data_IF_985547486363
#
_entry.id   IF_985547486363
#
_cell.length_a   1.000
_cell.length_b   1.000
_cell.length_c   1.000
_cell.angle_alpha   90.00
_cell.angle_beta   90.00
_cell.angle_gamma   90.00
#
_symmetry.space_group_name_H-M   'P 1'
#
loop_
_entity.id
_entity.type
_entity.pdbx_description
1 polymer ?
#
# COMPACT_ATOMS: atom_id res chain seq x y z
N UNK A 1 18.58 7.31 11.50
CA UNK A 1 17.55 6.97 13.14
C UNK A 1 17.84 7.91 13.85
N UNK A 2 19.45 8.03 13.78
CA UNK A 2 19.26 9.73 14.94
C UNK A 2 18.55 10.98 14.37
N UNK A 3 18.11 11.00 13.20
CA UNK A 3 17.23 12.24 12.38
C UNK A 3 15.95 11.99 12.80
N UNK A 4 15.63 11.22 13.70
CA UNK A 4 13.86 10.92 13.83
C UNK A 4 13.31 10.37 12.25
N UNK A 5 14.17 10.41 10.94
CA UNK A 5 13.38 10.03 10.13
C UNK A 5 13.03 8.17 9.66
N UNK A 6 11.71 8.37 9.48
CA UNK A 6 11.34 6.89 9.04
C UNK A 6 11.97 6.88 7.14
N UNK A 7 12.21 5.44 7.32
CA UNK A 7 12.44 4.63 5.84
C UNK A 7 11.53 4.23 5.74
N UNK A 8 10.57 3.78 4.46
CA UNK A 8 10.02 2.99 4.13
C UNK A 8 10.55 2.22 2.67
N UNK A 9 10.15 0.72 2.66
CA UNK A 9 10.41 -0.05 1.94
C UNK A 9 9.30 -1.01 1.08
N UNK A 10 8.89 -0.94 -0.14
CA UNK A 10 7.90 -1.04 -1.08
C UNK A 10 8.03 -1.95 -2.10
N UNK A 11 7.05 -3.11 -1.82
CA UNK A 11 6.90 -4.66 -2.52
C UNK A 11 6.20 -4.00 -4.18
N UNK A 12 6.62 -3.96 -4.93
CA UNK A 12 6.06 -3.52 -6.27
C UNK A 12 5.59 -4.98 -7.24
N UNK A 13 4.41 -4.89 -7.85
CA UNK A 13 4.18 -5.97 -8.41
C UNK A 13 5.15 -6.15 -9.84
N UNK A 14 5.29 -7.64 -10.29
CA UNK A 14 6.26 -7.76 -11.17
C UNK A 14 5.52 -7.92 -12.98
N UNK A 15 4.68 -7.26 -13.09
CA UNK A 15 3.75 -6.59 -13.85
C UNK A 15 4.32 -5.46 -14.49
N UNK A 16 4.17 -4.47 -13.52
CA UNK A 16 4.58 -3.41 -13.66
C UNK A 16 5.96 -3.22 -13.16
N UNK A 17 6.57 -3.93 -12.49
CA UNK A 17 8.78 -3.55 -11.92
C UNK A 17 8.78 -5.11 -12.54
N UNK A 18 8.81 -5.99 -13.67
CA UNK A 18 9.75 -7.25 -13.68
C UNK A 18 10.97 -7.20 -13.06
N UNK A 19 11.77 -6.96 -12.86
CA UNK A 19 13.17 -7.18 -12.39
C UNK A 19 13.23 -6.37 -11.10
N UNK A 20 12.01 -6.03 -9.94
CA UNK A 20 12.30 -5.77 -8.98
C UNK A 20 12.18 -6.79 -7.80
N UNK A 21 13.60 -6.30 -6.54
CA UNK A 21 13.56 -7.47 -5.86
C UNK A 21 12.46 -7.89 -4.97
N UNK A 22 11.77 -6.51 -4.55
CA UNK A 22 10.69 -6.68 -3.32
C UNK A 22 9.68 -6.83 -4.17
N UNK A 23 9.02 -8.00 -3.72
CA UNK A 23 7.94 -7.90 -4.52
C UNK A 23 6.60 -8.80 -3.75
N UNK A 24 6.43 -8.93 -2.31
CA UNK A 24 5.43 -9.22 -1.03
C UNK A 24 5.54 -8.49 -0.03
N UNK A 25 4.43 -8.54 0.53
CA UNK A 25 5.25 -8.04 2.10
C UNK A 25 5.69 -9.03 2.89
N UNK A 26 5.06 -10.19 2.55
CA UNK A 26 5.99 -11.27 3.45
C UNK A 26 7.51 -11.29 3.46
N UNK A 27 8.02 -10.98 2.38
CA UNK A 27 9.28 -10.42 2.17
C UNK A 27 10.00 -9.43 2.43
N UNK A 28 8.59 -8.25 2.67
CA UNK A 28 9.35 -6.70 3.13
C UNK A 28 9.40 -7.28 4.80
N UNK A 29 8.36 -8.10 5.62
CA UNK A 29 7.95 -8.33 6.84
C UNK A 29 9.61 -8.86 7.63
N UNK A 30 9.98 -9.79 6.86
CA UNK A 30 11.13 -10.60 7.18
C UNK A 30 12.57 -9.60 7.02
N UNK A 31 12.53 -8.79 5.68
CA UNK A 31 13.41 -8.05 5.59
C UNK A 31 13.61 -7.31 7.31
N UNK A 32 12.35 -5.83 7.45
CA UNK A 32 12.17 -5.78 8.71
C UNK A 32 12.62 -6.32 9.88
N UNK A 33 12.10 -7.26 9.97
CA UNK A 33 12.43 -8.44 11.31
C UNK A 33 13.74 -8.54 11.33
N UNK A 34 14.81 -8.66 10.26
CA UNK A 34 16.27 -8.93 10.27
C UNK A 34 17.14 -7.90 10.93
N UNK A 35 16.69 -6.79 9.49
CA UNK A 35 17.42 -5.45 10.11
C UNK A 35 17.07 -5.10 11.52
N UNK A 36 16.02 -4.99 12.28
CA UNK A 36 15.72 -4.81 13.55
C UNK A 36 15.58 -3.20 13.79
N UNK A 37 15.66 -2.34 13.07
CA UNK A 37 15.28 -0.78 13.11
C UNK A 37 14.27 -0.67 12.85
N UNK A 38 14.04 0.25 13.79
CA UNK A 38 12.50 0.50 14.77
C UNK A 38 12.21 1.95 13.51
N UNK A 39 13.02 2.32 13.04
CA UNK A 39 12.29 2.91 11.67
C UNK A 39 12.28 2.57 10.45
N UNK A 40 12.41 1.81 10.54
CA UNK A 40 11.97 0.89 9.33
C UNK A 40 10.52 0.64 9.31
N UNK A 41 10.14 0.73 8.15
CA UNK A 41 8.65 0.79 7.90
C UNK A 41 7.97 -0.03 6.74
N UNK A 42 7.04 -0.29 6.15
CA UNK A 42 6.42 -1.34 5.25
C UNK A 42 5.36 0.08 4.63
N UNK A 43 6.24 0.52 3.62
CA UNK A 43 5.21 0.95 2.89
C UNK A 43 4.12 0.00 2.03
N UNK A 44 2.48 0.17 2.26
CA UNK A 44 1.30 -1.07 2.29
C UNK A 44 0.70 -0.23 0.66
N UNK A 45 1.20 -0.17 -0.03
CA UNK A 45 0.49 -0.05 -1.35
C UNK A 45 -0.91 -1.59 -2.23
N UNK A 46 -1.93 -0.69 -1.46
CA UNK A 46 -2.58 -2.01 -1.90
C UNK A 46 -2.74 -2.43 -3.10
N UNK A 47 -2.56 -1.82 -4.02
CA UNK A 47 -2.54 -2.14 -5.75
C UNK A 47 -1.92 -2.83 -6.10
N UNK A 48 -0.98 -2.61 -5.58
CA UNK A 48 0.57 -3.57 -5.55
C UNK A 48 0.03 -5.16 -5.05
N UNK A 49 -0.40 -4.86 -3.73
CA UNK A 49 -0.17 -6.30 -2.68
C UNK A 49 -1.97 -6.98 -3.27
N UNK A 50 -2.55 -6.19 -3.76
CA UNK A 50 -3.88 -7.41 -4.45
C UNK A 50 -3.40 -7.50 -5.99
N UNK A 51 -2.36 -7.66 -6.54
CA UNK A 51 -1.92 -8.00 -7.96
C UNK A 51 -1.44 -8.91 -7.71
N UNK A 52 -0.36 -9.11 -6.47
CA UNK A 52 1.07 -10.47 -6.02
C UNK A 52 0.52 -11.12 -5.07
N UNK A 53 -0.39 -10.75 -3.89
CA UNK A 53 -0.99 -12.08 -2.80
C UNK A 53 -1.90 -11.48 -2.63
N UNK A 54 -3.16 -10.34 -2.96
CA UNK A 54 -4.40 -10.15 -2.31
C UNK A 54 -4.73 -10.16 -0.78
N UNK A 55 -5.66 -10.91 -0.23
CA UNK A 55 -5.81 -10.72 1.22
C UNK A 55 -5.74 -9.35 1.69
N UNK A 56 -6.08 -8.59 1.08
CA UNK A 56 -5.83 -7.12 1.46
C UNK A 56 -6.32 -6.98 3.03
N UNK A 57 -7.19 -6.96 3.27
CA UNK A 57 -8.13 -7.26 4.80
C UNK A 57 -7.15 -8.02 5.70
N UNK A 58 -6.89 -9.05 5.90
CA UNK A 58 -6.15 -9.50 6.54
C UNK A 58 -5.13 -9.51 6.93
N UNK A 59 -4.07 -8.59 5.41
CA UNK A 59 -3.01 -8.26 5.30
C UNK A 59 -2.82 -6.87 6.42
N UNK A 60 -3.79 -6.07 6.24
CA UNK A 60 -3.65 -5.15 6.74
C UNK A 60 -3.74 -5.50 7.97
N UNK A 61 -4.57 -6.08 8.48
CA UNK A 61 -4.86 -6.54 10.07
C UNK A 61 -3.22 -6.97 10.50
N UNK A 62 -2.83 -7.91 10.13
CA UNK A 62 -1.61 -8.77 10.48
C UNK A 62 -0.32 -7.46 10.58
N UNK A 63 -0.32 -6.33 9.63
CA UNK A 63 0.66 -5.82 9.32
C UNK A 63 0.82 -4.77 9.62
N UNK A 64 -0.51 -4.11 10.35
CA UNK A 64 -0.86 -2.88 10.86
C UNK A 64 0.64 -1.69 11.47
N UNK A 65 1.29 -3.13 12.49
CA UNK A 65 2.35 -2.02 13.40
C UNK A 65 3.21 -1.93 12.70
N UNK A 66 3.85 -2.76 11.53
CA UNK A 66 5.03 -2.20 10.65
C UNK A 66 4.63 -1.40 9.59
N UNK A 67 3.43 -1.26 9.08
CA UNK A 67 3.02 -0.29 8.29
C UNK A 67 3.91 0.96 8.41
N UNK A 68 3.97 2.01 7.71
CA UNK A 68 4.49 3.03 8.23
C UNK A 68 3.62 4.25 7.22
N UNK A 69 3.16 3.86 6.18
CA UNK A 69 2.05 4.08 4.67
C UNK A 69 1.23 3.62 4.09
N UNK A 70 0.18 4.08 3.61
CA UNK A 70 -0.96 3.05 3.36
C UNK A 70 -0.67 4.26 1.62
N UNK A 71 -1.17 3.18 0.34
CA UNK A 71 -1.27 3.82 -0.51
C UNK A 71 -2.41 2.96 -1.67
N UNK A 72 -2.81 3.65 -2.31
CA UNK A 72 -4.02 3.53 -2.69
C UNK A 72 -4.38 3.76 -4.47
N UNK A 73 -4.74 2.83 -5.40
CA UNK A 73 -5.28 2.74 -6.80
C UNK A 73 -5.86 1.65 -7.24
N UNK A 74 -6.93 1.41 -8.24
CA UNK A 74 -7.48 0.66 -8.46
C UNK A 74 -6.78 -0.12 -9.31
N UNK A 75 -7.23 -1.80 -8.97
CA UNK A 75 -6.76 -2.58 -9.86
C UNK A 75 -7.27 -3.54 -10.86
N UNK A 76 -7.09 -3.96 -11.99
CA UNK A 76 -6.45 -3.87 -11.88
C UNK A 76 -5.07 -2.42 -12.80
N UNK A 77 -6.09 -1.77 -13.52
CA UNK A 77 -5.76 -1.02 -14.19
C UNK A 77 -4.89 0.39 -13.84
N UNK A 78 -4.78 0.45 -12.44
CA UNK A 78 -3.97 1.64 -11.61
C UNK A 78 -4.61 3.02 -11.82
N UNK A 79 -5.92 3.23 -12.22
CA UNK A 79 -6.95 4.12 -12.39
C UNK A 79 -6.87 4.65 -10.81
N UNK A 80 -7.83 5.58 -11.00
CA UNK A 80 -8.64 6.49 -9.67
C UNK A 80 -9.26 4.92 -8.50
N UNK A 81 -9.19 5.11 -7.39
CA UNK A 81 -9.56 3.85 -6.13
C UNK A 81 -11.00 3.77 -6.16
N UNK A 82 -11.63 4.04 -7.62
CA UNK A 82 -13.45 4.48 -7.38
C UNK A 82 -13.99 2.44 -8.30
N UNK A 83 -13.13 2.54 -9.05
CA UNK A 83 -13.37 0.83 -9.27
C UNK A 83 -12.72 0.23 -9.46
N UNK A 84 -12.64 -1.33 -10.49
CA UNK A 84 -11.86 -2.21 -10.51
C UNK A 84 -12.48 -3.31 -9.27
N UNK A 85 -11.47 -4.49 -9.10
CA UNK A 85 -11.69 -5.84 -8.22
C UNK A 85 -11.68 -5.43 -7.05
N UNK A 86 -10.58 -4.06 -6.79
CA UNK A 86 -10.47 -4.21 -4.83
C UNK A 86 -11.83 -2.96 -4.63
N UNK A 87 -12.93 -3.40 -3.45
CA UNK A 87 -13.73 -2.53 -3.44
C UNK A 87 -12.81 -1.91 -1.82
N UNK A 88 -12.82 -0.67 -2.49
CA UNK A 88 -12.26 0.53 -1.47
C UNK A 88 -12.93 1.18 -0.26
N UNK A 89 -14.20 0.86 -0.79
CA UNK A 89 -15.26 1.24 0.57
C UNK A 89 -15.01 0.24 1.70
N UNK A 90 -14.95 -0.73 1.17
CA UNK A 90 -14.40 -1.61 2.72
C UNK A 90 -12.94 -1.45 2.98
N UNK A 91 -12.22 -1.02 2.24
CA UNK A 91 -10.35 -0.95 2.71
C UNK A 91 -11.09 -0.18 3.79
N UNK A 92 -11.35 1.41 3.37
CA UNK A 92 -11.72 2.68 4.11
C UNK A 92 -12.48 2.05 5.38
N UNK A 93 -13.36 1.10 5.31
CA UNK A 93 -13.72 0.59 6.23
C UNK A 93 -12.50 -0.33 7.64
N UNK A 94 -12.24 -1.06 7.05
CA UNK A 94 -11.26 -1.97 7.46
C UNK A 94 -9.96 -0.15 8.41
N UNK A 95 -9.48 0.29 7.41
CA UNK A 95 -8.64 1.29 8.25
C UNK A 95 -8.95 2.10 9.05
N UNK A 96 -10.04 2.37 9.20
CA UNK A 96 -11.20 3.02 10.20
C UNK A 96 -11.11 2.11 11.77
N UNK A 97 -11.62 0.67 11.36
CA UNK A 97 -11.85 -0.41 12.45
C UNK A 97 -10.31 -0.40 12.83
N UNK A 98 -9.38 -0.36 11.75
CA UNK A 98 -8.01 -0.84 13.07
C UNK A 98 -7.19 0.57 13.37
N UNK A 99 -8.06 1.99 13.40
CA UNK A 99 -7.41 2.70 14.01
C UNK A 99 -6.65 4.13 13.30
N UNK A 100 -6.37 3.44 12.20
CA UNK A 100 -5.57 4.48 10.96
C UNK A 100 -5.92 5.79 10.82
N UNK A 101 -5.14 6.53 11.50
CA UNK A 101 -5.28 7.79 11.43
C UNK A 101 -4.31 8.67 10.86
N UNK A 102 -3.17 8.45 10.32
CA UNK A 102 -2.22 8.87 9.41
C UNK A 102 -3.20 9.18 7.91
N UNK A 103 -2.21 9.87 7.12
CA UNK A 103 -2.73 9.94 5.47
C UNK A 103 -2.64 8.98 4.78
N UNK A 104 -3.40 8.76 4.07
CA UNK A 104 -3.40 7.53 2.26
C UNK A 104 -3.24 8.02 1.27
N UNK A 105 -2.31 8.31 0.95
CA UNK A 105 -1.67 8.92 -0.53
C UNK A 105 -2.10 7.96 -1.54
N UNK A 106 -2.95 8.33 -2.31
CA UNK A 106 -3.42 7.74 -3.96
C UNK A 106 -2.16 7.95 -5.23
N UNK A 107 -1.81 6.86 -5.31
CA UNK A 107 -0.77 7.24 -6.48
C UNK A 107 -1.17 6.23 -7.41
N UNK A 108 -1.94 6.77 -8.57
CA UNK A 108 -2.70 6.56 -10.01
C UNK A 108 -2.39 6.96 -10.80
N UNK A 109 -3.15 6.38 -11.75
CA UNK A 109 -2.67 6.71 -13.53
C UNK A 109 -3.83 7.59 -13.89
N UNK A 110 -3.95 8.66 -14.11
CA UNK A 110 -5.89 9.42 -14.22
C UNK A 110 -5.87 9.83 -15.34
N UNK A 111 -4.88 9.16 -16.96
CA UNK A 111 -5.38 8.83 -18.17
C UNK A 111 -6.06 10.24 -18.50
N UNK A 112 -5.14 11.33 -18.19
CA UNK A 112 -5.63 12.36 -18.63
C UNK A 112 -5.58 13.95 -17.35
N UNK A 113 -6.35 14.69 -17.52
CA UNK A 113 -6.14 15.37 -16.18
C UNK A 113 -6.37 15.13 -14.93
N UNK A 114 -5.86 15.44 -13.83
CA UNK A 114 -6.29 14.77 -12.37
C UNK A 114 -7.56 15.01 -12.12
N UNK A 115 -7.73 16.55 -11.81
CA UNK A 115 -8.92 16.86 -11.62
C UNK A 115 -10.67 16.26 -11.43
N UNK A 116 -10.56 15.61 -12.83
CA UNK A 116 -11.98 15.04 -12.98
C UNK A 116 -11.83 13.63 -12.47
N UNK A 117 -10.89 13.48 -11.93
CA UNK A 117 -10.77 11.62 -11.19
C UNK A 117 -10.85 11.64 -9.67
N UNK A 118 -11.10 12.78 -9.06
CA UNK A 118 -10.82 13.01 -7.84
C UNK A 118 -12.27 12.93 -7.10
N UNK A 119 -13.28 12.25 -7.79
CA UNK A 119 -14.60 12.45 -7.33
C UNK A 119 -14.84 11.14 -6.02
N UNK A 120 -13.90 10.10 -6.13
CA UNK A 120 -13.73 9.08 -5.11
C UNK A 120 -13.59 9.96 -3.36
N UNK A 121 -13.11 11.00 -3.70
CA UNK A 121 -12.56 11.70 -2.23
C UNK A 121 -14.20 12.23 -1.91
#
# INVERSE_FOLDING_TARGET
>A
RSDGRTILIEPLNHYDAPDYFLRTTTQAEAIIAEVGAPNLKLMFDCYHVQLMEGDVTHRLERLLPLIGHVQVASVPDRGAPDHGELHYGHVWDVLARLGWDAPVGAEYKPNGPTEPTLGWM
#
